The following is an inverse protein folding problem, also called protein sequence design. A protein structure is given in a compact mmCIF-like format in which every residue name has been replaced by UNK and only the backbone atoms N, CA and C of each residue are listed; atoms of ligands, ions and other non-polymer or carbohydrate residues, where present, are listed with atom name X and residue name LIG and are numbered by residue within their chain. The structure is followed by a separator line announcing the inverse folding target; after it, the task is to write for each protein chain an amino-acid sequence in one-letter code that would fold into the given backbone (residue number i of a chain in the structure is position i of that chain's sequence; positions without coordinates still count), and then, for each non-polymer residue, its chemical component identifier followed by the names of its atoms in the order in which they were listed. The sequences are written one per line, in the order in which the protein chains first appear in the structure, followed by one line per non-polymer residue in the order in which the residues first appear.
data_IF_449324701028
#
_entry.id   IF_449324701028
#
_cell.length_a   1.000
_cell.length_b   1.000
_cell.length_c   1.000
_cell.angle_alpha   90.00
_cell.angle_beta   90.00
_cell.angle_gamma   90.00
#
_symmetry.space_group_name_H-M   'P 1'
#
loop_
_entity.id
_entity.type
_entity.pdbx_description
1 polymer ?
#
# COMPACT_ATOMS: atom_id res chain seq x y z
N UNK A 1 -15.55 63.55 -4.73
CA UNK A 1 -14.62 63.40 -4.47
C UNK A 1 -14.22 63.37 -2.68
N UNK A 2 -15.22 64.31 -2.15
CA UNK A 2 -15.46 63.77 -0.50
C UNK A 2 -15.75 62.23 -0.07
N UNK A 3 -16.72 61.47 -0.89
CA UNK A 3 -17.15 60.17 -0.52
C UNK A 3 -16.40 59.31 -0.84
N UNK A 4 -15.20 59.26 -2.27
CA UNK A 4 -14.23 58.58 -2.58
C UNK A 4 -12.84 58.84 -1.62
N UNK A 5 -12.38 60.25 -1.04
CA UNK A 5 -11.35 59.91 0.10
C UNK A 5 -11.71 59.07 2.03
N UNK A 6 -13.28 59.35 1.69
CA UNK A 6 -13.41 58.74 3.11
C UNK A 6 -13.56 56.92 3.26
N UNK A 7 -14.24 56.56 1.79
CA UNK A 7 -14.04 55.09 1.60
C UNK A 7 -12.61 54.58 1.58
N UNK A 8 -11.79 55.66 0.73
CA UNK A 8 -10.36 54.66 1.10
C UNK A 8 -10.03 55.03 2.52
N UNK A 9 -10.34 55.86 2.94
CA UNK A 9 -9.68 56.11 4.24
C UNK A 9 -10.33 55.03 5.25
N UNK A 10 -11.74 54.50 4.87
CA UNK A 10 -11.98 53.28 6.00
C UNK A 10 -11.72 51.77 5.51
N UNK A 11 -11.23 51.81 4.24
CA UNK A 11 -10.49 51.14 3.61
C UNK A 11 -8.95 50.81 4.53
N UNK A 12 -8.19 51.40 4.20
CA UNK A 12 -7.00 51.57 4.85
C UNK A 12 -6.91 51.34 6.61
N UNK A 13 -8.02 52.02 7.28
CA UNK A 13 -7.91 51.70 8.52
C UNK A 13 -8.41 50.34 8.38
N UNK A 14 -9.35 49.88 7.87
CA UNK A 14 -9.65 48.03 8.01
C UNK A 14 -8.73 47.50 7.53
N UNK A 15 -8.11 47.51 7.20
CA UNK A 15 -6.65 46.88 6.14
C UNK A 15 -5.92 46.74 7.37
N UNK A 16 -5.40 47.85 8.32
CA UNK A 16 -4.92 48.52 9.54
C UNK A 16 -4.94 47.39 10.59
N UNK A 17 -6.41 47.61 10.93
CA UNK A 17 -6.84 46.45 12.08
C UNK A 17 -6.96 45.46 11.65
N UNK A 18 -7.18 44.88 10.36
CA UNK A 18 -7.02 43.33 10.17
C UNK A 18 -5.41 42.78 10.48
N UNK A 19 -4.49 43.72 10.12
CA UNK A 19 -3.10 43.55 10.17
C UNK A 19 -2.83 43.00 12.03
N UNK A 20 -3.89 43.66 12.69
CA UNK A 20 -3.82 43.45 14.39
C UNK A 20 -4.01 41.92 14.51
N UNK A 21 -4.50 40.79 14.01
CA UNK A 21 -5.18 39.92 14.09
C UNK A 21 -4.60 38.93 13.27
N UNK A 22 -3.05 38.48 13.83
CA UNK A 22 -2.33 37.79 13.07
C UNK A 22 -1.33 36.53 14.53
N UNK A 23 -1.89 35.85 14.83
CA UNK A 23 -1.35 34.50 15.65
C UNK A 23 -0.50 34.41 15.26
N UNK A 24 0.71 33.90 16.36
CA UNK A 24 2.08 33.59 15.86
C UNK A 24 2.52 32.59 15.42
N UNK A 25 2.89 31.66 14.25
CA UNK A 25 3.47 30.65 13.75
C UNK A 25 4.93 30.42 15.00
N UNK A 26 4.63 29.28 15.82
CA UNK A 26 6.07 29.03 16.36
C UNK A 26 7.22 28.53 15.68
N UNK A 27 8.17 29.06 16.76
CA UNK A 27 9.66 29.10 15.33
C UNK A 27 10.60 28.78 16.34
N UNK A 28 11.68 27.67 16.35
CA UNK A 28 12.68 27.29 16.78
C UNK A 28 13.90 26.83 16.18
N UNK A 29 15.10 26.48 16.11
CA UNK A 29 15.71 26.02 15.77
C UNK A 29 15.62 24.48 15.61
N UNK A 30 16.42 24.23 14.20
CA UNK A 30 16.80 22.54 14.09
C UNK A 30 16.87 21.93 15.58
N UNK A 31 16.14 21.23 16.16
CA UNK A 31 16.59 19.71 17.08
C UNK A 31 18.03 18.66 16.36
N UNK A 32 17.60 18.02 14.99
CA UNK A 32 17.89 17.40 14.46
C UNK A 32 18.02 17.72 12.51
N UNK A 33 18.98 17.70 12.24
CA UNK A 33 18.50 17.56 10.58
C UNK A 33 18.82 16.13 9.82
N UNK A 34 17.80 15.87 8.87
CA UNK A 34 18.21 14.66 8.06
C UNK A 34 19.48 15.00 7.40
N UNK A 35 20.34 13.77 8.07
CA UNK A 35 21.52 14.08 6.90
C UNK A 35 21.31 13.26 5.41
N UNK A 36 21.27 14.20 4.13
CA UNK A 36 21.27 13.81 2.90
C UNK A 36 22.50 14.60 2.18
N UNK A 37 22.99 14.25 1.34
CA UNK A 37 23.63 14.56 0.46
C UNK A 37 23.11 16.20 0.07
N UNK A 38 24.05 16.69 -0.48
CA UNK A 38 23.99 18.35 -0.38
C UNK A 38 23.01 18.74 -1.51
N UNK A 39 22.92 17.95 -3.06
CA UNK A 39 21.60 17.86 -3.61
C UNK A 39 20.47 17.80 -3.38
N UNK A 40 20.29 16.73 -2.74
CA UNK A 40 18.94 16.47 -1.71
C UNK A 40 18.42 17.59 -1.20
N UNK A 41 19.64 17.80 -0.02
CA UNK A 41 19.60 18.73 1.44
C UNK A 41 19.05 19.93 0.10
N UNK A 42 19.53 20.59 -1.06
CA UNK A 42 19.41 21.85 -1.37
C UNK A 42 17.56 21.53 -1.92
N UNK A 43 17.57 20.77 -2.39
CA UNK A 43 15.99 19.87 -2.89
C UNK A 43 15.07 20.76 -1.69
N UNK A 44 15.29 19.87 -0.32
CA UNK A 44 14.48 20.14 0.67
C UNK A 44 14.56 21.27 1.37
N UNK A 45 15.11 21.86 1.11
CA UNK A 45 15.38 23.73 1.82
C UNK A 45 14.87 24.46 0.89
N UNK A 46 14.93 24.63 -0.29
CA UNK A 46 14.10 25.23 -1.70
C UNK A 46 13.08 24.65 -1.64
N UNK A 47 12.31 23.58 -1.40
CA UNK A 47 10.84 23.38 -1.59
C UNK A 47 10.03 22.69 -0.51
N UNK A 48 10.71 22.22 0.75
CA UNK A 48 10.13 21.34 1.72
C UNK A 48 10.11 22.83 3.02
N UNK A 49 11.37 23.48 3.03
CA UNK A 49 11.58 24.02 4.64
C UNK A 49 11.07 24.79 5.08
N UNK A 50 10.26 26.01 4.16
CA UNK A 50 9.13 26.76 4.34
C UNK A 50 8.14 26.68 4.96
N UNK A 51 7.49 24.97 4.82
CA UNK A 51 6.46 24.84 5.47
C UNK A 51 6.68 23.71 6.92
N UNK A 52 7.49 23.09 6.45
CA UNK A 52 7.72 21.56 6.87
C UNK A 52 9.00 22.00 8.21
N UNK A 53 9.84 22.94 8.65
CA UNK A 53 10.73 23.33 8.93
C UNK A 53 9.70 24.25 10.11
N UNK A 54 10.75 24.47 11.44
CA UNK A 54 10.10 24.64 12.60
C UNK A 54 10.90 26.25 11.80
N UNK A 55 12.26 26.29 11.51
CA UNK A 55 12.30 27.68 11.14
C UNK A 55 12.00 28.70 10.32
N UNK A 56 11.61 29.67 10.57
CA UNK A 56 10.70 30.42 10.10
C UNK A 56 11.02 31.45 8.75
N UNK A 57 10.78 30.42 7.72
CA UNK A 57 11.15 31.26 6.19
C UNK A 57 10.03 31.61 5.24
N UNK A 58 9.37 32.50 5.69
CA UNK A 58 8.27 33.11 5.59
C UNK A 58 8.63 34.64 4.34
N UNK A 59 8.28 34.64 2.86
CA UNK A 59 8.40 35.46 2.49
C UNK A 59 7.68 36.82 2.85
N UNK A 60 8.14 38.16 2.89
CA UNK A 60 7.42 39.25 3.63
C UNK A 60 5.93 39.36 3.18
N UNK A 61 5.65 38.92 2.12
CA UNK A 61 3.83 38.94 1.70
C UNK A 61 3.51 38.02 2.49
N UNK A 62 3.83 36.64 2.88
CA UNK A 62 3.25 35.94 3.62
C UNK A 62 2.84 36.10 4.81
N UNK A 63 3.34 37.82 5.20
CA UNK A 63 2.78 37.68 6.37
C UNK A 63 2.09 39.17 6.55
N UNK A 64 1.10 39.20 5.50
CA UNK A 64 0.14 40.35 5.52
C UNK A 64 -1.37 39.57 5.53
N UNK A 65 -2.03 39.94 6.43
CA UNK A 65 -3.14 39.57 6.78
C UNK A 65 -4.15 40.14 5.67
N UNK A 66 -5.29 39.52 5.07
CA UNK A 66 -5.50 38.16 5.33
C UNK A 66 -5.32 37.07 5.16
N UNK A 67 -3.90 36.84 3.55
CA UNK A 67 -3.44 35.70 3.56
C UNK A 67 -2.34 35.08 4.45
N UNK A 68 -2.05 35.87 5.46
CA UNK A 68 -1.06 34.96 6.54
C UNK A 68 -1.81 33.93 7.63
N UNK A 69 -3.12 34.34 7.39
CA UNK A 69 -4.26 32.99 8.38
C UNK A 69 -3.89 31.75 7.62
N UNK A 70 -3.96 31.76 6.52
CA UNK A 70 -4.02 30.51 5.05
C UNK A 70 -2.62 30.35 5.33
N UNK A 71 -0.91 31.44 5.42
CA UNK A 71 -0.37 30.25 5.63
C UNK A 71 0.13 29.84 6.53
N UNK A 72 0.03 30.40 7.88
CA UNK A 72 -0.77 29.83 9.27
C UNK A 72 -1.30 28.52 9.34
N UNK A 73 -2.29 28.61 9.02
CA UNK A 73 -3.17 26.97 8.90
C UNK A 73 -1.77 26.41 8.12
N UNK A 74 -1.62 26.67 6.50
CA UNK A 74 -1.06 25.49 6.09
C UNK A 74 0.06 25.35 6.57
N UNK A 75 1.07 25.97 7.30
CA UNK A 75 2.46 25.29 7.65
C UNK A 75 2.23 24.76 9.25
N UNK A 76 1.48 24.72 10.30
CA UNK A 76 1.03 23.92 11.54
C UNK A 76 0.35 22.86 10.50
N UNK A 77 -0.75 22.66 9.89
CA UNK A 77 -0.87 21.37 8.86
C UNK A 77 0.19 20.92 8.67
N UNK A 78 1.18 21.55 7.87
CA UNK A 78 2.30 20.47 7.26
C UNK A 78 3.54 20.18 8.15
N UNK A 79 3.79 20.53 9.40
CA UNK A 79 4.02 20.52 10.60
C UNK A 79 3.75 19.39 11.43
N UNK A 80 2.46 19.09 11.30
CA UNK A 80 2.05 17.97 12.23
C UNK A 80 2.46 16.79 11.56
N UNK A 81 2.32 16.80 10.37
CA UNK A 81 2.64 15.83 8.96
C UNK A 81 3.61 15.80 8.94
N UNK A 82 4.82 16.42 8.56
CA UNK A 82 6.25 15.98 8.55
C UNK A 82 6.70 17.45 8.84
N UNK A 83 7.62 17.31 9.68
CA UNK A 83 8.55 18.35 10.08
C UNK A 83 9.93 18.13 10.27
N UNK A 84 11.15 18.63 9.20
CA UNK A 84 12.43 18.19 8.86
C UNK A 84 13.47 18.82 10.28
N UNK A 85 12.72 19.56 11.09
CA UNK A 85 13.16 20.04 12.60
C UNK A 85 13.17 18.95 13.41
N UNK A 86 12.63 18.35 13.27
CA UNK A 86 12.76 17.31 14.35
C UNK A 86 12.71 15.56 13.51
N UNK A 87 13.14 15.44 12.53
CA UNK A 87 13.02 14.19 11.35
C UNK A 87 14.08 13.43 11.80
N UNK A 88 15.48 14.17 11.93
CA UNK A 88 16.40 13.69 12.16
C UNK A 88 16.87 12.65 13.75
N UNK A 89 15.89 13.09 14.29
CA UNK A 89 15.76 12.79 15.91
C UNK A 89 14.97 11.31 15.63
N UNK A 90 14.26 10.74 14.64
CA UNK A 90 13.29 9.60 14.41
C UNK A 90 14.44 8.47 14.25
N UNK A 91 14.28 7.15 14.09
CA UNK A 91 14.70 6.48 12.82
C UNK A 91 15.45 6.07 12.38
N UNK A 92 16.26 5.75 11.41
CA UNK A 92 17.14 5.94 10.11
C UNK A 92 15.37 5.01 9.08
N UNK A 93 13.78 4.29 9.72
CA UNK A 93 13.40 3.39 8.51
C UNK A 93 12.17 4.41 8.51
N UNK A 94 12.31 5.46 9.59
CA UNK A 94 11.17 5.75 10.19
C UNK A 94 11.37 7.52 8.75
N UNK A 95 12.81 8.16 9.26
CA UNK A 95 13.14 8.94 8.69
C UNK A 95 12.94 8.64 6.50
N UNK A 96 13.36 7.25 6.17
CA UNK A 96 13.44 7.16 4.96
C UNK A 96 12.01 7.43 4.72
N UNK A 97 10.73 6.56 5.08
CA UNK A 97 9.49 6.68 5.26
C UNK A 97 8.95 7.69 4.97
N UNK A 98 9.14 8.62 5.89
CA UNK A 98 8.66 10.42 5.92
C UNK A 98 9.56 10.70 4.13
N UNK A 99 10.25 10.24 3.92
CA UNK A 99 11.29 10.70 2.35
C UNK A 99 10.11 10.20 1.30
N UNK A 100 10.07 8.86 1.63
CA UNK A 100 9.12 8.10 0.49
C UNK A 100 7.94 8.54 0.39
N UNK A 101 7.31 9.01 1.65
CA UNK A 101 6.02 9.67 1.46
C UNK A 101 6.10 10.96 0.72
N UNK A 102 6.50 12.36 1.12
CA UNK A 102 7.13 13.22 0.52
C UNK A 102 7.23 12.89 -1.05
N UNK A 103 8.13 11.99 -1.54
CA UNK A 103 8.63 11.75 -3.42
C UNK A 103 7.10 11.29 -3.87
N UNK A 104 6.44 10.51 -3.18
CA UNK A 104 5.12 9.99 -3.93
C UNK A 104 3.75 11.73 -3.69
N UNK A 105 3.91 11.99 -2.21
CA UNK A 105 3.25 13.65 -2.74
C UNK A 105 3.53 13.99 -3.74
N UNK A 106 4.57 14.40 -4.04
CA UNK A 106 5.47 14.97 -5.27
C UNK A 106 5.03 14.92 -6.63
N UNK A 107 5.45 13.34 -6.69
CA UNK A 107 4.99 12.63 -7.71
C UNK A 107 3.25 12.48 -8.25
N UNK A 108 2.29 12.12 -7.15
CA UNK A 108 1.15 12.51 -7.55
C UNK A 108 1.03 14.19 -7.85
N UNK A 109 1.84 15.42 -7.77
CA UNK A 109 1.26 16.85 -7.89
C UNK A 109 0.48 17.16 -6.41
N UNK A 110 0.52 16.53 -5.39
CA UNK A 110 0.07 17.27 -4.46
C UNK A 110 1.11 18.16 -3.12
N UNK A 111 1.83 17.39 -3.46
CA UNK A 111 3.20 18.55 -3.11
C UNK A 111 4.27 19.41 -4.29
N UNK A 112 5.11 20.23 -3.88
CA UNK A 112 4.05 21.12 -3.08
C UNK A 112 3.20 21.89 -3.50
N UNK A 113 2.04 22.22 -2.78
CA UNK A 113 0.39 23.11 -3.00
C UNK A 113 0.68 23.77 -4.23
N UNK A 114 -0.10 23.16 -4.91
CA UNK A 114 -0.36 24.39 -6.61
C UNK A 114 -0.35 25.55 -6.10
N UNK A 115 -1.71 26.12 -5.43
CA UNK A 115 -1.38 27.33 -4.96
C UNK A 115 -0.55 28.30 -4.55
N UNK A 116 0.53 27.39 -3.39
CA UNK A 116 1.68 28.01 -2.77
C UNK A 116 2.70 28.18 -3.91
N UNK A 117 3.22 27.36 -5.19
CA UNK A 117 3.78 27.19 -6.02
C UNK A 117 3.64 28.82 -7.00
N UNK A 118 2.03 29.15 -7.20
CA UNK A 118 2.03 29.85 -8.39
C UNK A 118 2.34 31.14 -7.37
N UNK A 119 2.21 31.50 -6.11
CA UNK A 119 3.14 32.34 -5.21
C UNK A 119 4.52 32.82 -5.00
N UNK A 120 4.81 30.92 -5.01
CA UNK A 120 6.23 30.89 -4.63
C UNK A 120 6.93 30.15 -5.96
N UNK A 121 7.18 30.55 -7.08
CA UNK A 121 8.03 29.65 -8.00
C UNK A 121 8.82 28.80 -7.89
N UNK A 122 9.90 29.47 -6.80
CA UNK A 122 10.77 29.43 -6.82
C UNK A 122 11.14 27.77 -5.95
N UNK A 123 10.11 27.31 -5.37
CA UNK A 123 9.72 26.09 -4.33
C UNK A 123 9.19 25.47 -5.20
N UNK A 124 9.18 25.21 -6.22
CA UNK A 124 8.35 24.20 -7.16
C UNK A 124 9.75 23.11 -7.87
N UNK A 125 9.22 21.87 -7.05
CA UNK A 125 9.91 20.56 -7.91
C UNK A 125 9.57 20.37 -8.74
N UNK A 126 11.08 19.99 -9.90
CA UNK A 126 11.18 19.93 -11.15
C UNK A 126 11.51 18.35 -11.30
N UNK A 127 11.48 17.82 -12.29
CA UNK A 127 11.47 16.37 -12.72
C UNK A 127 12.29 15.82 -12.39
N UNK A 128 13.71 16.50 -12.61
CA UNK A 128 14.97 16.48 -11.87
C UNK A 128 15.22 16.26 -10.49
N UNK A 129 14.37 17.31 -9.89
CA UNK A 129 14.78 17.60 -8.60
C UNK A 129 14.30 15.87 -7.94
N UNK A 130 12.52 15.65 -8.74
CA UNK A 130 11.89 14.05 -8.21
C UNK A 130 12.89 13.16 -8.65
N UNK A 131 13.75 13.26 -9.79
CA UNK A 131 14.30 12.01 -9.97
C UNK A 131 15.53 11.82 -9.16
N UNK A 132 16.23 13.22 -8.36
CA UNK A 132 17.00 12.91 -7.79
C UNK A 132 16.66 12.52 -6.09
N UNK A 133 15.84 12.80 -5.72
CA UNK A 133 14.96 12.40 -4.51
C UNK A 133 14.53 10.70 -4.74
N UNK A 134 14.13 10.18 -5.45
CA UNK A 134 14.08 9.08 -5.78
C UNK A 134 15.08 7.65 -6.31
N UNK A 135 16.08 8.84 -6.96
CA UNK A 135 17.42 8.06 -6.91
C UNK A 135 17.57 7.98 -5.20
N UNK A 136 17.95 8.95 -4.46
CA UNK A 136 18.59 8.87 -3.33
C UNK A 136 17.53 7.72 -2.60
N UNK A 137 16.37 7.86 -2.63
CA UNK A 137 15.92 6.94 -2.34
C UNK A 137 15.94 5.41 -2.59
N UNK A 138 16.48 5.23 -3.77
CA UNK A 138 16.76 3.85 -4.08
C UNK A 138 15.78 2.45 -3.37
N UNK A 139 14.33 2.12 -3.83
CA UNK A 139 13.44 1.43 -2.74
C UNK A 139 13.97 0.00 -3.29
N UNK A 140 15.40 -0.49 -4.37
CA UNK A 140 14.80 -1.81 -4.19
C UNK A 140 16.40 -2.59 -3.37
N UNK A 141 16.35 -3.13 -2.46
CA UNK A 141 17.19 -3.59 -2.15
C UNK A 141 17.42 -5.35 -1.93
N UNK A 142 17.89 -6.04 -1.70
CA UNK A 142 18.15 -7.10 -1.47
C UNK A 142 17.58 -7.60 0.39
N UNK A 143 16.52 -8.34 -0.09
CA UNK A 143 15.95 -9.11 1.46
C UNK A 143 16.76 -9.74 2.30
N UNK A 144 16.42 -9.72 3.57
CA UNK A 144 17.05 -11.00 4.29
C UNK A 144 17.17 -12.15 4.08
N UNK A 145 17.79 -13.14 3.81
CA UNK A 145 17.63 -14.66 3.45
C UNK A 145 16.70 -15.51 4.82
N UNK A 146 16.04 -16.19 4.52
CA UNK A 146 14.64 -17.00 4.96
C UNK A 146 15.87 -17.77 6.51
N UNK A 147 15.26 -17.50 7.39
CA UNK A 147 15.68 -18.17 8.62
C UNK A 147 15.91 -19.86 8.24
N UNK A 148 17.10 -20.22 8.69
CA UNK A 148 17.68 -21.44 8.20
C UNK A 148 16.40 -22.53 9.07
N UNK A 149 16.01 -23.55 8.60
CA UNK A 149 15.18 -24.50 9.16
C UNK A 149 15.82 -24.96 10.64
N UNK A 150 17.00 -25.05 10.95
CA UNK A 150 17.71 -25.11 11.73
C UNK A 150 17.74 -24.02 13.27
N UNK A 151 17.21 -22.90 13.24
CA UNK A 151 16.73 -21.28 13.56
C UNK A 151 15.65 -21.82 13.94
N UNK A 152 14.47 -22.24 13.74
CA UNK A 152 13.09 -22.79 13.42
C UNK A 152 12.96 -23.90 14.09
N UNK A 153 13.99 -24.34 14.50
CA UNK A 153 14.11 -26.09 15.45
C UNK A 153 14.03 -25.56 16.48
N UNK A 154 15.07 -24.48 17.05
CA UNK A 154 15.47 -23.46 18.68
C UNK A 154 14.74 -22.61 19.05
N UNK A 155 13.97 -21.43 17.88
CA UNK A 155 12.49 -21.07 18.01
C UNK A 155 11.65 -21.07 17.54
N UNK A 156 10.83 -22.33 18.36
CA UNK A 156 9.45 -22.42 18.56
C UNK A 156 9.40 -21.17 19.16
N UNK A 157 8.78 -20.09 18.69
CA UNK A 157 7.90 -19.07 19.17
C UNK A 157 6.49 -19.89 19.93
N UNK A 158 6.61 -19.99 21.34
CA UNK A 158 5.32 -20.82 21.87
C UNK A 158 4.46 -20.71 20.65
N UNK A 159 3.60 -21.86 20.51
CA UNK A 159 2.31 -22.12 19.95
C UNK A 159 1.56 -21.35 20.82
N UNK A 160 1.50 -20.00 20.52
CA UNK A 160 0.57 -19.15 20.96
C UNK A 160 -1.11 -19.71 19.85
N UNK A 161 -1.73 -20.31 20.61
CA UNK A 161 -2.80 -20.38 20.17
C UNK A 161 -3.41 -19.34 19.49
N UNK A 162 -3.41 -20.03 17.90
CA UNK A 162 -4.25 -19.09 16.91
C UNK A 162 -5.31 -18.27 18.02
N UNK A 163 -5.17 -16.61 17.83
CA UNK A 163 -6.20 -15.83 18.66
C UNK A 163 -7.47 -15.90 17.70
N UNK A 164 -8.58 -16.70 18.42
CA UNK A 164 -9.56 -16.80 18.03
C UNK A 164 -10.04 -14.90 17.19
N UNK A 165 -9.79 -15.39 15.93
CA UNK A 165 -10.39 -13.99 15.39
C UNK A 165 -11.24 -13.62 15.63
N UNK A 166 -12.23 -14.05 15.97
CA UNK A 166 -13.64 -13.26 17.00
C UNK A 166 -13.46 -12.81 18.07
N UNK A 167 -12.13 -12.80 18.38
CA UNK A 167 -11.66 -12.22 20.00
C UNK A 167 -11.17 -10.86 19.82
N UNK A 168 -10.50 -10.37 18.46
CA UNK A 168 -9.51 -9.31 18.58
C UNK A 168 -10.12 -7.78 18.56
N UNK A 169 -9.27 -7.24 19.48
CA UNK A 169 -10.03 -5.91 19.86
C UNK A 169 -9.92 -4.89 18.60
N UNK A 170 -11.56 -4.22 18.94
CA UNK A 170 -11.31 -2.91 17.64
C UNK A 170 -9.99 -2.34 17.47
N UNK A 171 -9.94 -1.69 16.37
CA UNK A 171 -9.35 -0.43 16.47
C UNK A 171 -9.40 0.87 17.66
N UNK A 172 -8.90 1.54 17.47
CA UNK A 172 -8.39 2.35 18.47
C UNK A 172 -9.70 3.73 18.46
N UNK A 173 -9.87 4.16 16.96
CA UNK A 173 -11.27 4.49 16.19
C UNK A 173 -12.41 3.55 16.71
N UNK A 174 -12.59 2.31 17.30
CA UNK A 174 -14.17 1.48 17.61
C UNK A 174 -14.27 0.51 16.31
N UNK A 175 -13.19 0.96 15.16
CA UNK A 175 -13.48 -0.15 14.30
C UNK A 175 -13.45 -1.61 14.78
N UNK A 176 -14.72 -2.26 14.27
CA UNK A 176 -14.21 -3.90 14.53
C UNK A 176 -13.35 -4.72 13.57
N UNK A 177 -12.71 -5.52 14.28
CA UNK A 177 -11.80 -6.36 13.36
C UNK A 177 -12.86 -7.51 12.74
N UNK A 178 -13.02 -7.72 11.63
CA UNK A 178 -13.90 -8.30 10.48
C UNK A 178 -13.05 -9.28 10.25
N UNK A 179 -13.05 -11.10 10.92
CA UNK A 179 -12.34 -11.97 10.50
C UNK A 179 -12.78 -12.54 9.07
N UNK A 180 -13.97 -12.12 8.84
CA UNK A 180 -14.44 -12.88 6.95
C UNK A 180 -13.32 -12.64 6.27
N UNK A 181 -12.07 -11.17 6.20
CA UNK A 181 -11.72 -11.09 5.31
C UNK A 181 -10.52 -12.29 4.45
N UNK A 182 -10.37 -13.56 5.33
CA UNK A 182 -8.91 -14.19 5.33
C UNK A 182 -10.27 -15.13 3.55
N UNK A 183 -11.43 -14.77 3.69
CA UNK A 183 -12.18 -15.72 2.28
C UNK A 183 -12.34 -14.40 1.45
N UNK A 184 -12.05 -13.16 1.54
CA UNK A 184 -12.28 -12.15 0.41
C UNK A 184 -11.37 -12.50 -0.64
N UNK A 185 -11.87 -11.56 -1.98
CA UNK A 185 -10.86 -12.42 -3.02
C UNK A 185 -9.86 -10.98 -3.52
N UNK A 186 -8.99 -11.57 -4.14
CA UNK A 186 -7.59 -10.64 -4.77
C UNK A 186 -8.42 -9.42 -5.40
N UNK A 187 -8.35 -8.28 -5.05
CA UNK A 187 -8.12 -6.90 -5.38
C UNK A 187 -7.13 -6.69 -6.30
N UNK A 188 -5.62 -6.82 -5.85
CA UNK A 188 -4.36 -6.38 -6.21
C UNK A 188 -3.44 -7.27 -5.53
N UNK A 189 -2.22 -7.33 -5.88
CA UNK A 189 -1.08 -7.88 -5.14
C UNK A 189 0.15 -6.30 -5.52
N UNK A 190 0.73 -6.11 -4.28
CA UNK A 190 2.17 -5.42 -4.27
C UNK A 190 3.28 -5.65 -3.80
N UNK A 191 4.60 -5.66 -4.65
CA UNK A 191 5.84 -6.07 -3.87
C UNK A 191 6.23 -4.64 -3.81
N UNK A 192 6.66 -4.23 -2.71
CA UNK A 192 6.90 -2.93 -1.80
C UNK A 192 8.81 -3.19 -1.58
N UNK A 193 9.21 -2.16 -2.24
CA UNK A 193 10.99 -2.28 -2.02
C UNK A 193 10.96 -0.73 -0.70
N UNK A 194 10.15 -0.40 -0.94
CA UNK A 194 9.77 1.15 0.13
C UNK A 194 10.21 0.90 1.63
N UNK A 195 9.77 -0.33 1.80
CA UNK A 195 9.39 -1.04 3.08
C UNK A 195 10.17 -2.57 3.03
N UNK A 196 10.05 -3.10 2.22
CA UNK A 196 10.73 -4.56 2.14
C UNK A 196 9.38 -5.14 2.07
N UNK A 197 8.24 -5.10 2.16
CA UNK A 197 7.14 -5.88 2.02
C UNK A 197 6.83 -6.44 1.09
N UNK A 198 5.77 -7.50 1.11
CA UNK A 198 4.74 -8.21 -0.08
C UNK A 198 3.41 -8.03 0.79
N UNK A 199 2.72 -7.58 -0.16
CA UNK A 199 1.30 -7.61 0.34
C UNK A 199 -0.02 -7.82 -0.94
N UNK A 200 -1.15 -8.33 0.12
CA UNK A 200 -2.17 -9.05 -0.85
C UNK A 200 -2.98 -7.32 -0.43
N UNK A 201 -3.94 -7.56 -1.65
CA UNK A 201 -5.19 -6.38 -1.33
C UNK A 201 -6.19 -7.17 -1.91
N UNK A 202 -6.93 -7.45 -0.62
CA UNK A 202 -8.36 -8.14 -0.90
C UNK A 202 -9.55 -7.46 -0.53
N UNK A 203 -10.95 -7.40 -1.81
CA UNK A 203 -11.92 -6.91 -1.18
C UNK A 203 -13.18 -8.11 -1.31
N UNK A 204 -14.26 -7.55 -0.53
CA UNK A 204 -15.58 -8.05 -0.28
C UNK A 204 -16.40 -8.30 -1.57
N UNK A 205 -17.52 -8.92 -1.58
CA UNK A 205 -17.83 -9.35 -2.96
C UNK A 205 -18.83 -7.98 -3.43
N UNK A 206 -18.70 -6.74 -2.74
CA UNK A 206 -19.43 -5.68 -2.94
C UNK A 206 -18.30 -4.62 -3.87
N UNK A 207 -17.35 -4.77 -3.21
CA UNK A 207 -16.04 -4.79 -4.03
C UNK A 207 -15.43 -4.90 -5.47
N UNK A 208 -15.61 -6.66 -5.58
CA UNK A 208 -15.41 -7.15 -6.44
C UNK A 208 -16.14 -6.73 -7.47
N UNK A 209 -17.79 -7.26 -7.44
CA UNK A 209 -18.71 -6.68 -8.07
C UNK A 209 -18.41 -5.23 -8.83
N UNK A 210 -17.99 -4.09 -7.76
CA UNK A 210 -17.39 -2.55 -7.82
C UNK A 210 -16.32 -2.71 -8.91
N UNK A 211 -15.65 -3.41 -8.82
CA UNK A 211 -14.41 -3.47 -9.61
C UNK A 211 -14.66 -4.16 -11.00
N UNK A 212 -15.24 -5.55 -11.21
CA UNK A 212 -15.95 -6.19 -12.26
C UNK A 212 -16.53 -5.38 -13.22
N UNK A 213 -17.13 -4.22 -12.87
CA UNK A 213 -18.51 -3.04 -13.54
C UNK A 213 -17.76 -1.71 -13.70
N UNK A 214 -17.00 -1.53 -12.70
CA UNK A 214 -15.98 -0.23 -13.01
C UNK A 214 -16.36 0.89 -12.36
N UNK A 215 -17.64 0.27 -11.09
CA UNK A 215 -18.43 1.63 -10.31
C UNK A 215 -17.48 1.77 -9.36
N UNK A 216 -16.03 2.49 -9.29
CA UNK A 216 -14.85 2.38 -8.22
C UNK A 216 -14.49 3.78 -7.97
N UNK A 217 -15.38 5.15 -8.74
CA UNK A 217 -15.05 6.49 -8.29
C UNK A 217 -16.64 7.13 -8.24
N UNK A 218 -17.58 7.09 -7.07
CA UNK A 218 -16.96 6.58 -5.88
C UNK A 218 -17.27 4.94 -5.87
N UNK A 219 -16.40 4.49 -4.62
CA UNK A 219 -16.94 2.66 -4.60
C UNK A 219 -18.24 2.83 -3.90
N UNK A 220 -19.33 2.01 -4.22
CA UNK A 220 -20.11 2.12 -3.01
C UNK A 220 -20.41 1.21 -1.31
N UNK A 221 -21.36 2.39 -1.08
CA UNK A 221 -21.11 1.83 0.47
C UNK A 221 -21.40 0.17 0.54
N UNK A 222 -20.57 -0.26 2.18
CA UNK A 222 -20.41 -1.36 1.82
C UNK A 222 -19.47 -1.97 1.07
N UNK A 223 -18.65 -1.50 0.70
CA UNK A 223 -17.33 -1.76 0.10
C UNK A 223 -16.06 -1.74 1.21
N UNK A 224 -15.49 -3.00 1.30
CA UNK A 224 -14.61 -3.02 2.35
C UNK A 224 -13.16 -3.83 1.37
N UNK A 225 -12.10 -3.36 1.79
CA UNK A 225 -10.67 -3.88 1.48
C UNK A 225 -10.28 -4.78 3.08
N UNK A 226 -8.94 -5.03 2.30
CA UNK A 226 -8.14 -5.74 3.79
C UNK A 226 -6.95 -5.70 2.88
N UNK A 227 -5.57 -4.81 2.98
CA UNK A 227 -4.26 -5.07 3.33
C UNK A 227 -3.64 -5.86 4.06
N UNK A 228 -3.23 -7.09 3.23
CA UNK A 228 -2.02 -8.12 4.59
C UNK A 228 -1.08 -7.92 4.04
N UNK A 229 0.08 -7.69 5.16
CA UNK A 229 1.52 -7.53 4.69
C UNK A 229 2.42 -8.41 5.23
N UNK A 230 3.44 -9.21 4.43
CA UNK A 230 4.33 -9.68 5.22
C UNK A 230 5.64 -8.68 5.00
N UNK A 231 6.74 -9.47 5.83
CA UNK A 231 8.19 -8.83 5.64
C UNK A 231 8.64 -9.68 3.69
N UNK A 232 9.84 -9.14 3.25
CA UNK A 232 10.21 -9.64 2.44
C UNK A 232 11.33 -10.63 3.18
N UNK A 233 11.64 -11.70 2.36
CA UNK A 233 12.73 -12.95 2.57
C UNK A 233 13.04 -13.94 1.83
N UNK A 234 14.28 -13.56 0.99
CA UNK A 234 14.79 -14.29 0.24
C UNK A 234 15.36 -15.80 0.36
N UNK A 235 14.39 -17.12 -0.33
CA UNK A 235 14.49 -17.91 -0.37
C UNK A 235 15.95 -18.63 -0.61
N UNK A 236 16.13 -19.95 -0.27
CA UNK A 236 17.52 -20.72 -1.25
C UNK A 236 17.25 -21.02 -2.71
N UNK A 237 16.04 -21.18 -2.98
CA UNK A 237 15.95 -21.48 -4.81
C UNK A 237 16.19 -19.40 -5.17
N UNK A 238 16.47 -18.62 -4.67
CA UNK A 238 16.58 -17.30 -5.10
C UNK A 238 14.98 -16.40 -5.49
N UNK A 239 13.90 -16.87 -4.89
CA UNK A 239 12.82 -16.37 -4.86
C UNK A 239 12.43 -15.66 -3.49
N UNK A 240 12.00 -14.22 -3.48
CA UNK A 240 11.32 -13.42 -2.53
C UNK A 240 10.14 -14.04 -2.37
N UNK A 241 9.90 -15.00 -1.45
CA UNK A 241 8.74 -14.96 -0.12
C UNK A 241 8.39 -14.30 0.98
N UNK A 242 6.88 -14.57 0.77
CA UNK A 242 6.41 -14.02 2.20
C UNK A 242 6.94 -14.60 3.27
N UNK A 243 7.57 -13.49 4.16
CA UNK A 243 8.64 -14.10 5.57
C UNK A 243 7.45 -13.57 6.80
N UNK A 244 7.56 -13.28 7.92
CA UNK A 244 7.43 -12.39 8.88
C UNK A 244 6.22 -11.89 8.71
N UNK A 245 4.96 -12.39 9.39
CA UNK A 245 3.78 -11.24 9.04
C UNK A 245 3.76 -10.64 9.69
N UNK A 246 3.41 -8.98 9.43
CA UNK A 246 3.27 -7.85 9.92
C UNK A 246 1.97 -6.83 10.13
N UNK A 247 1.32 -7.34 9.71
CA UNK A 247 -0.43 -6.11 9.71
C UNK A 247 -1.22 -7.03 8.98
N UNK A 248 -2.62 -6.52 9.24
CA UNK A 248 -3.53 -6.55 8.30
C UNK A 248 -4.26 -4.69 8.45
N UNK A 249 -4.75 -4.16 7.68
CA UNK A 249 -5.70 -2.94 7.38
C UNK A 249 -6.54 -2.91 6.78
N UNK A 250 -7.61 -2.59 7.24
CA UNK A 250 -9.04 -2.22 6.88
C UNK A 250 -9.33 -0.96 6.13
N UNK A 251 -10.46 -0.40 4.64
CA UNK A 251 -10.92 0.28 4.52
C UNK A 251 -12.04 0.22 4.20
N UNK A 252 -13.01 0.83 4.99
CA UNK A 252 -14.92 0.48 5.01
C UNK A 252 -15.34 1.78 4.75
N UNK A 253 -15.99 1.54 3.20
CA UNK A 253 -16.91 2.41 2.95
C UNK A 253 -18.01 2.74 3.63
N UNK A 254 -18.72 3.45 3.95
CA UNK A 254 -19.63 4.21 4.63
C UNK A 254 -19.87 5.93 4.44
N UNK A 255 -20.44 6.12 3.54
CA UNK A 255 -20.80 7.58 3.35
C UNK A 255 -21.36 8.45 4.39
N UNK A 256 -22.09 7.44 5.45
CA UNK A 256 -23.21 8.41 6.18
C UNK A 256 -22.42 8.35 7.60
N UNK A 257 -21.52 6.93 8.11
CA UNK A 257 -21.19 6.75 8.86
C UNK A 257 -19.96 7.37 9.28
N UNK A 258 -19.00 7.44 8.04
CA UNK A 258 -17.63 8.04 8.20
C UNK A 258 -17.29 9.47 7.50
N UNK A 259 -18.55 10.23 7.51
CA UNK A 259 -18.57 11.78 6.69
C UNK A 259 -17.16 12.32 7.08
N UNK A 260 -16.89 12.24 8.12
CA UNK A 260 -15.69 13.05 8.83
C UNK A 260 -14.57 12.72 7.98
N UNK A 261 -14.87 11.71 7.49
CA UNK A 261 -13.03 11.23 6.69
C UNK A 261 -13.37 10.69 5.07
N UNK A 262 -14.02 11.51 4.96
CA UNK A 262 -14.72 10.95 3.32
C UNK A 262 -15.43 10.07 2.92
N UNK A 263 -16.09 9.66 3.44
CA UNK A 263 -16.91 8.42 3.73
C UNK A 263 -16.05 6.96 3.78
N UNK A 264 -14.76 7.15 4.55
CA UNK A 264 -14.14 6.11 3.89
C UNK A 264 -13.69 5.93 6.04
N UNK A 265 -14.05 4.86 6.09
CA UNK A 265 -13.18 4.29 7.72
C UNK A 265 -11.94 3.51 7.44
N UNK A 266 -10.87 3.72 8.50
CA UNK A 266 -9.69 3.00 8.39
C UNK A 266 -9.01 2.34 9.70
N UNK A 267 -8.72 1.22 9.59
CA UNK A 267 -8.30 0.34 10.85
C UNK A 267 -7.23 -0.30 10.55
N UNK A 268 -5.84 -0.96 11.18
CA UNK A 268 -4.88 -1.38 11.47
C UNK A 268 -4.80 -1.84 12.60
N UNK A 269 -4.16 -3.55 12.48
CA UNK A 269 -3.71 -4.23 13.35
C UNK A 269 -2.53 -5.11 13.01
N UNK A 270 -1.19 -4.94 14.10
CA UNK A 270 -0.47 -5.52 14.04
C UNK A 270 0.05 -6.41 14.97
N UNK A 271 1.23 -7.29 13.65
CA UNK A 271 1.26 -8.42 14.89
C UNK A 271 0.45 -9.75 14.63
N UNK A 272 1.00 -10.92 14.68
CA UNK A 272 -0.01 -12.31 14.92
C UNK A 272 -0.77 -11.97 16.35
N UNK A 273 -0.66 -11.09 17.13
CA UNK A 273 -1.76 -11.14 18.09
C UNK A 273 -2.30 -10.01 17.78
N UNK A 274 -2.68 -9.48 16.56
CA UNK A 274 -3.56 -8.83 15.69
C UNK A 274 -3.51 -7.31 17.08
N UNK A 275 -2.58 -7.06 17.60
CA UNK A 275 -2.79 -5.88 18.35
C UNK A 275 -3.31 -4.37 17.56
N UNK A 276 -4.14 -3.69 18.10
CA UNK A 276 -4.40 -2.69 17.49
C UNK A 276 -3.73 -1.19 17.11
N UNK A 277 -3.83 -0.75 16.23
CA UNK A 277 -2.34 -0.32 15.77
C UNK A 277 -2.58 1.46 16.67
N UNK A 278 -1.43 2.27 16.53
CA UNK A 278 -1.64 3.58 17.41
C UNK A 278 -1.30 3.68 18.90
N UNK A 279 -1.71 4.81 19.51
CA UNK A 279 -2.04 5.00 20.89
C UNK A 279 -3.22 5.62 21.10
N UNK A 280 -4.07 5.80 20.33
CA UNK A 280 -5.31 6.64 20.62
C UNK A 280 -6.00 7.08 19.04
N UNK A 281 -7.33 7.23 19.11
CA UNK A 281 -7.60 7.35 17.51
C UNK A 281 -7.23 8.34 16.66
N UNK A 282 -6.52 9.10 16.73
CA UNK A 282 -5.78 10.12 16.19
C UNK A 282 -4.58 9.79 15.35
N UNK A 283 -4.61 8.41 15.24
CA UNK A 283 -3.64 7.26 14.21
C UNK A 283 -4.67 7.60 12.90
N UNK A 284 -5.68 7.44 12.62
CA UNK A 284 -6.33 8.00 11.53
C UNK A 284 -6.06 9.09 10.69
N UNK A 285 -5.50 10.14 11.04
CA UNK A 285 -4.93 11.36 10.46
C UNK A 285 -3.60 10.80 9.77
N UNK A 286 -3.04 9.82 10.01
CA UNK A 286 -1.67 9.27 9.28
C UNK A 286 -2.62 8.74 7.81
N UNK A 287 -3.61 8.11 8.11
CA UNK A 287 -4.54 7.23 6.95
C UNK A 287 -5.00 8.52 6.02
N UNK A 288 -5.57 9.37 6.78
CA UNK A 288 -6.95 10.41 5.59
C UNK A 288 -5.69 11.78 4.89
N UNK A 289 -4.36 11.49 5.85
CA UNK A 289 -3.35 12.93 5.52
C UNK A 289 -2.69 11.83 4.14
N UNK A 290 -2.18 10.51 4.12
CA UNK A 290 -1.20 9.77 3.07
C UNK A 290 -2.37 9.37 1.84
N UNK A 291 -3.77 9.36 2.27
CA UNK A 291 -4.76 9.03 1.03
C UNK A 291 -5.24 10.39 0.61
N UNK A 292 -5.41 11.33 0.85
CA UNK A 292 -5.62 12.60 0.63
C UNK A 292 -5.49 12.87 -0.91
N UNK A 293 -3.93 12.98 -1.26
CA UNK A 293 -3.32 12.99 -2.98
C UNK A 293 -4.44 12.19 -3.88
N UNK A 294 -4.87 10.99 -3.71
CA UNK A 294 -5.53 10.23 -4.29
C UNK A 294 -7.60 10.30 -4.56
N UNK A 295 -7.50 11.41 -3.75
CA UNK A 295 -9.54 11.77 -3.21
C UNK A 295 -10.05 11.64 -4.69
N UNK A 296 -9.47 11.50 -5.79
CA UNK A 296 -10.43 11.68 -7.05
C UNK A 296 -10.65 10.27 -7.60
N UNK A 297 -9.51 9.66 -7.11
CA UNK A 297 -9.90 8.15 -7.26
C UNK A 297 -10.17 6.98 -5.65
N UNK A 298 -11.41 8.08 -5.37
CA UNK A 298 -12.11 8.15 -4.13
C UNK A 298 -11.30 7.31 -2.87
N UNK A 299 -10.12 8.36 -2.81
CA UNK A 299 -9.15 7.36 -2.01
C UNK A 299 -8.29 6.45 -1.73
N UNK A 300 -8.72 5.70 -3.05
CA UNK A 300 -8.12 4.50 -2.80
C UNK A 300 -6.65 4.25 -3.76
N UNK A 301 -5.44 3.58 -3.54
CA UNK A 301 -4.33 3.34 -4.07
C UNK A 301 -4.38 2.48 -5.50
N UNK A 302 -5.23 1.06 -5.06
CA UNK A 302 -5.04 -0.11 -5.46
C UNK A 302 -5.82 0.24 -6.95
N UNK A 303 -5.16 -0.34 -8.02
CA UNK A 303 -5.70 -0.39 -9.21
C UNK A 303 -6.20 -2.23 -9.31
N UNK A 304 -6.95 -1.93 -8.94
CA UNK A 304 -7.80 -3.65 -9.34
C UNK A 304 -7.71 -4.23 -10.33
N UNK A 305 -7.69 -5.58 -10.61
CA UNK A 305 -7.59 -6.10 -11.45
C UNK A 305 -8.99 -6.30 -12.55
N UNK A 306 -9.53 -5.77 -13.66
CA UNK A 306 -10.55 -6.02 -14.14
C UNK A 306 -10.38 -6.22 -15.29
N UNK A 307 -11.88 -6.38 -16.00
CA UNK A 307 -11.66 -5.57 -18.00
C UNK A 307 -12.25 -4.68 -18.12
N UNK A 308 -12.81 -4.75 -17.25
CA UNK A 308 -13.95 -2.85 -17.46
C UNK A 308 -13.15 -1.79 -18.00
N UNK A 309 -13.96 -1.30 -19.24
CA UNK A 309 -13.47 -0.15 -19.75
C UNK A 309 -14.23 1.06 -18.62
N UNK A 310 -13.45 2.06 -18.40
CA UNK A 310 -13.97 3.22 -17.89
C UNK A 310 -13.20 4.06 -18.37
N UNK A 311 -13.67 5.63 -18.11
CA UNK A 311 -13.05 6.70 -18.87
C UNK A 311 -12.07 7.18 -17.81
N UNK A 312 -11.17 6.20 -17.05
CA UNK A 312 -10.04 6.78 -16.54
C UNK A 312 -9.10 5.39 -16.38
N UNK A 313 -8.15 5.42 -17.41
CA UNK A 313 -7.66 4.20 -17.66
C UNK A 313 -6.89 4.09 -16.28
N UNK A 314 -6.03 5.03 -15.64
CA UNK A 314 -5.22 5.34 -14.83
C UNK A 314 -5.71 4.29 -13.21
N UNK A 315 -6.95 4.25 -12.99
CA UNK A 315 -7.35 4.04 -11.94
C UNK A 315 -7.82 2.33 -11.85
N UNK A 316 -7.72 1.56 -13.20
CA UNK A 316 -7.83 0.40 -13.30
C UNK A 316 -6.62 -0.58 -13.84
N UNK A 317 -6.75 -1.56 -13.61
CA UNK A 317 -5.21 -2.53 -14.04
C UNK A 317 -6.44 -3.46 -15.40
N UNK A 318 -6.44 -2.65 -16.39
CA UNK A 318 -7.34 -3.52 -16.79
C UNK A 318 -7.57 -4.39 -18.49
N UNK A 319 -6.21 -4.57 -18.19
CA UNK A 319 -5.10 -4.85 -19.51
C UNK A 319 -4.39 -6.25 -19.55
N UNK A 320 -3.28 -5.57 -18.58
CA UNK A 320 -2.16 -6.30 -18.46
C UNK A 320 -2.76 -7.33 -17.45
N UNK A 321 -3.00 -7.31 -16.42
CA UNK A 321 -3.22 -8.44 -15.33
C UNK A 321 -4.62 -8.98 -15.27
N UNK A 322 -5.46 -9.37 -16.26
CA UNK A 322 -6.63 -10.02 -16.44
C UNK A 322 -6.32 -10.83 -17.07
N UNK A 323 -6.97 -12.49 -16.86
CA UNK A 323 -6.84 -13.54 -16.93
C UNK A 323 -7.77 -13.91 -18.20
N UNK A 324 -7.07 -14.27 -18.95
CA UNK A 324 -7.98 -15.20 -20.22
C UNK A 324 -9.22 -15.65 -19.48
N UNK A 325 -10.42 -15.36 -20.33
CA UNK A 325 -11.91 -16.14 -19.76
C UNK A 325 -11.73 -17.57 -20.68
N UNK A 326 -11.18 -17.80 -21.30
CA UNK A 326 -11.33 -19.03 -21.82
C UNK A 326 -10.26 -20.37 -20.95
N UNK A 327 -9.61 -20.00 -20.22
CA UNK A 327 -8.73 -20.46 -19.06
C UNK A 327 -10.10 -21.52 -18.26
N UNK A 328 -9.49 -22.77 -18.07
CA UNK A 328 -10.28 -24.28 -17.51
C UNK A 328 -10.81 -23.64 -16.10
N UNK A 329 -10.45 -22.60 -15.53
CA UNK A 329 -10.80 -22.22 -14.24
C UNK A 329 -10.12 -20.81 -13.95
N UNK A 330 -11.14 -19.94 -13.00
CA UNK A 330 -10.44 -18.37 -12.82
C UNK A 330 -10.39 -17.76 -11.65
N UNK A 331 -8.62 -17.94 -11.23
CA UNK A 331 -7.66 -17.79 -10.20
C UNK A 331 -8.55 -16.61 -9.14
N UNK A 332 -8.63 -15.42 -10.20
CA UNK A 332 -8.53 -13.92 -9.04
C UNK A 332 -10.44 -14.66 -9.02
N UNK A 333 -10.98 -15.15 -9.28
CA UNK A 333 -12.28 -15.83 -8.10
C UNK A 333 -12.21 -16.95 -6.76
N UNK A 334 -10.83 -17.25 -6.77
CA UNK A 334 -10.44 -17.95 -5.90
C UNK A 334 -9.69 -17.24 -4.73
N UNK A 335 -9.46 -17.83 -3.62
CA UNK A 335 -8.33 -17.36 -2.85
C UNK A 335 -6.75 -17.32 -2.64
N UNK A 336 -6.35 -16.42 -2.60
CA UNK A 336 -4.49 -16.46 -2.67
C UNK A 336 -4.37 -17.28 -1.69
N UNK A 337 -3.04 -17.80 -1.36
CA UNK A 337 -2.29 -18.94 -0.56
C UNK A 337 -1.23 -18.27 -0.32
N UNK A 338 -0.22 -17.81 -1.33
CA UNK A 338 0.98 -17.27 -1.25
C UNK A 338 1.21 -17.01 -2.22
N UNK A 339 2.61 -16.04 -2.58
CA UNK A 339 3.24 -15.13 -3.45
C UNK A 339 4.61 -15.35 -3.58
N UNK A 340 5.03 -15.31 -4.14
CA UNK A 340 6.58 -14.97 -4.83
C UNK A 340 7.10 -13.87 -5.91
N UNK A 341 8.22 -13.50 -5.20
CA UNK A 341 8.66 -12.54 -6.65
C UNK A 341 9.91 -12.78 -6.64
N UNK A 342 10.51 -13.10 -8.69
CA UNK A 342 11.67 -13.56 -9.26
C UNK A 342 12.27 -12.10 -9.46
N UNK A 343 13.48 -11.78 -8.75
CA UNK A 343 13.93 -10.91 -9.05
C UNK A 343 15.01 -10.60 -10.35
N UNK A 344 15.20 -12.08 -10.80
CA UNK A 344 16.02 -12.03 -11.57
C UNK A 344 15.18 -11.94 -13.63
N UNK A 345 14.04 -12.44 -13.61
CA UNK A 345 12.83 -12.21 -14.32
C UNK A 345 12.14 -10.95 -14.31
N UNK A 346 11.79 -10.15 -13.00
CA UNK A 346 10.83 -9.17 -12.63
C UNK A 346 9.66 -9.65 -12.99
N UNK A 347 9.09 -10.78 -12.25
CA UNK A 347 7.89 -11.85 -12.39
C UNK A 347 7.44 -11.70 -10.71
N UNK A 348 6.48 -11.97 -10.52
CA UNK A 348 5.55 -11.96 -9.56
C UNK A 348 4.58 -13.43 -9.99
N UNK A 349 4.11 -14.17 -8.76
CA UNK A 349 3.44 -15.72 -8.76
C UNK A 349 2.49 -15.35 -7.58
N UNK A 350 1.52 -15.55 -7.79
CA UNK A 350 -0.01 -16.17 -6.92
C UNK A 350 0.20 -17.10 -7.03
N UNK A 351 -0.22 -17.92 -5.68
CA UNK A 351 -0.72 -19.28 -5.52
C UNK A 351 -2.25 -19.08 -5.19
N UNK A 352 -3.18 -19.81 -5.85
CA UNK A 352 -4.71 -19.62 -5.26
C UNK A 352 -4.94 -21.05 -5.74
N UNK A 353 -6.02 -21.27 -4.07
CA UNK A 353 -7.08 -22.49 -4.16
C UNK A 353 -8.31 -22.29 -4.41
N UNK A 354 -8.78 -23.21 -5.33
CA UNK A 354 -10.17 -23.17 -4.85
C UNK A 354 -10.88 -23.70 -3.69
N UNK A 355 -11.58 -24.10 -3.45
CA UNK A 355 -12.65 -24.06 -1.54
C UNK A 355 -11.96 -25.28 -1.20
N UNK A 356 -11.55 -26.59 -2.14
CA UNK A 356 -11.41 -27.89 -1.39
C UNK A 356 -10.08 -27.82 -1.29
N UNK A 357 -8.98 -27.06 -2.22
CA UNK A 357 -7.71 -26.60 -1.62
C UNK A 357 -7.69 -25.75 -0.30
N UNK A 358 -8.34 -24.76 0.11
CA UNK A 358 -8.48 -23.75 1.18
C UNK A 358 -8.67 -25.13 2.62
N UNK A 359 -9.87 -25.55 2.35
CA UNK A 359 -10.02 -26.59 3.16
C UNK A 359 -9.36 -27.34 3.59
N UNK A 360 -8.40 -28.24 3.13
CA UNK A 360 -7.52 -28.90 3.31
C UNK A 360 -5.95 -28.05 3.87
N UNK A 361 -5.37 -26.77 3.19
CA UNK A 361 -5.01 -26.07 4.00
C UNK A 361 -5.49 -25.49 5.54
N UNK A 362 -6.47 -25.24 6.00
CA UNK A 362 -7.10 -25.11 7.14
C UNK A 362 -7.39 -26.09 8.00
N UNK A 363 -7.97 -26.90 7.33
CA UNK A 363 -7.67 -28.81 8.15
C UNK A 363 -6.23 -29.05 8.55
N UNK A 364 -5.34 -28.39 7.81
CA UNK A 364 -3.90 -29.51 8.25
C UNK A 364 -3.27 -28.53 9.36
N UNK A 365 -3.66 -27.79 9.96
CA UNK A 365 -3.43 -26.47 10.74
C UNK A 365 -2.48 -25.51 10.10
N UNK A 366 -2.57 -24.14 9.92
CA UNK A 366 -1.56 -23.39 9.86
C UNK A 366 -0.18 -23.24 10.16
N UNK A 367 0.09 -24.51 11.40
CA UNK A 367 0.74 -24.12 12.53
C UNK A 367 2.44 -25.03 11.87
N UNK A 368 2.12 -25.79 10.87
CA UNK A 368 3.37 -26.76 10.25
C UNK A 368 4.12 -26.80 8.89
N UNK A 369 4.53 -25.46 9.59
CA UNK A 369 5.71 -25.29 8.20
C UNK A 369 6.66 -26.58 7.98
N UNK A 370 6.90 -27.35 8.38
CA UNK A 370 7.66 -28.86 7.76
C UNK A 370 7.55 -29.68 7.01
N UNK A 371 5.90 -29.97 6.67
CA UNK A 371 5.35 -30.68 5.77
C UNK A 371 6.03 -30.53 4.52
N UNK A 372 6.91 -30.81 3.64
CA UNK A 372 7.13 -30.92 2.13
C UNK A 372 6.01 -30.83 1.54
N UNK A 373 4.67 -31.12 1.62
CA UNK A 373 4.10 -31.05 0.84
C UNK A 373 2.13 -30.70 1.29
N UNK A 374 1.21 -29.58 1.01
CA UNK A 374 0.45 -29.49 1.40
C UNK A 374 -0.84 -30.75 1.44
N UNK A 375 -1.00 -31.14 2.34
CA UNK A 375 -2.15 -31.99 2.24
C UNK A 375 -3.39 -32.01 1.21
N UNK A 376 -3.51 -31.85 0.62
CA UNK A 376 -4.54 -31.50 -1.00
C UNK A 376 -5.24 -32.33 -0.71
N UNK A 377 -6.20 -32.53 -1.00
CA UNK A 377 -7.31 -33.80 -1.18
C UNK A 377 -8.00 -33.92 -2.54
N UNK A 378 -8.44 -34.90 -3.07
CA UNK A 378 -9.46 -35.41 -4.47
C UNK A 378 -10.04 -34.04 -4.55
N UNK A 379 -10.46 -33.12 -5.37
CA UNK A 379 -11.16 -32.08 -5.71
C UNK A 379 -10.64 -30.97 -5.66
N UNK A 380 -9.28 -30.63 -5.00
CA UNK A 380 -8.04 -29.59 -4.80
C UNK A 380 -7.88 -29.54 -6.67
N UNK A 381 -7.99 -27.92 -6.45
CA UNK A 381 -7.41 -27.34 -7.59
C UNK A 381 -6.75 -26.29 -7.66
N UNK A 382 -5.15 -26.49 -7.69
CA UNK A 382 -4.56 -24.89 -7.18
C UNK A 382 -4.06 -24.41 -8.61
N UNK A 383 -3.68 -22.85 -8.63
CA UNK A 383 -3.40 -22.43 -9.57
C UNK A 383 -2.27 -21.23 -9.39
N UNK A 384 -1.48 -21.34 -10.05
CA UNK A 384 0.12 -20.78 -10.03
C UNK A 384 -0.07 -19.65 -11.24
N UNK A 385 -0.18 -18.19 -11.13
CA UNK A 385 -0.65 -17.16 -11.91
C UNK A 385 0.97 -16.38 -11.64
N UNK A 386 1.63 -16.26 -12.87
CA UNK A 386 2.87 -15.61 -12.39
C UNK A 386 2.77 -14.36 -13.87
N UNK A 387 2.86 -13.32 -13.41
CA UNK A 387 2.74 -11.79 -14.07
C UNK A 387 3.73 -11.28 -14.14
N UNK A 388 4.52 -10.44 -15.50
CA UNK A 388 5.52 -10.04 -15.18
C UNK A 388 5.15 -8.69 -14.04
N UNK A 389 6.15 -7.56 -13.40
CA UNK A 389 5.63 -6.92 -12.54
C UNK A 389 5.88 -5.29 -13.31
N UNK A 390 5.36 -4.21 -13.08
CA UNK A 390 5.44 -2.90 -13.36
C UNK A 390 5.80 -2.07 -12.61
N UNK A 391 5.96 -1.04 -12.22
CA UNK A 391 6.07 0.10 -11.10
C UNK A 391 4.89 0.44 -11.30
N UNK A 392 4.68 0.52 -10.15
CA UNK A 392 3.18 1.63 -9.56
C UNK A 392 2.67 2.80 -9.96
N UNK A 393 1.95 3.51 -10.74
CA UNK A 393 1.70 4.64 -11.43
C UNK A 393 1.57 5.18 -9.93
N UNK A 394 0.92 5.09 -9.30
CA UNK A 394 0.06 5.76 -8.03
C UNK A 394 1.49 5.31 -6.49
N UNK A 395 2.63 4.76 -6.79
CA UNK A 395 3.40 4.74 -5.51
C UNK A 395 4.92 4.43 -5.71
N UNK A 396 5.54 5.32 -6.06
CA UNK A 396 7.14 5.11 -6.06
C UNK A 396 7.64 4.25 -5.18
N UNK A 397 8.37 3.10 -5.37
CA UNK A 397 8.57 2.29 -4.61
C UNK A 397 8.30 0.60 -4.37
N UNK A 398 6.63 0.73 -5.05
CA UNK A 398 5.54 -0.38 -5.55
C UNK A 398 5.72 -0.90 -6.74
N UNK A 399 6.03 -2.38 -6.76
CA UNK A 399 5.54 -2.94 -8.20
C UNK A 399 4.48 -3.92 -7.91
N UNK A 400 3.73 -3.90 -8.95
CA UNK A 400 2.05 -4.63 -9.15
C UNK A 400 2.02 -5.37 -9.91
N UNK A 401 1.40 -6.38 -10.56
CA UNK A 401 0.94 -7.30 -11.99
C UNK A 401 0.99 -6.27 -12.87
N UNK A 402 1.70 -7.01 -14.17
CA UNK A 402 1.36 -6.48 -15.62
C UNK A 402 0.61 -7.30 -16.19
N UNK A 403 1.43 -7.57 -17.42
CA UNK A 403 1.33 -8.75 -18.54
C UNK A 403 0.90 -10.55 -17.57
N UNK A 404 -0.11 -10.57 -17.57
CA UNK A 404 0.04 -12.29 -17.38
C UNK A 404 1.21 -13.35 -18.31
N UNK A 405 2.04 -13.59 -17.59
CA UNK A 405 3.50 -14.84 -18.31
C UNK A 405 3.18 -15.96 -18.61
N UNK A 406 1.99 -16.76 -17.51
CA UNK A 406 2.04 -18.07 -17.66
C UNK A 406 0.82 -18.50 -16.62
N UNK A 407 -0.44 -19.24 -16.54
CA UNK A 407 -1.16 -19.55 -15.77
C UNK A 407 -0.95 -21.31 -15.54
N UNK A 408 -0.76 -21.70 -14.51
CA UNK A 408 0.14 -23.51 -14.70
C UNK A 408 -1.17 -24.10 -13.47
N UNK A 409 -2.14 -24.97 -13.14
CA UNK A 409 -3.12 -25.91 -12.80
C UNK A 409 -3.12 -27.09 -12.57
N UNK A 410 -2.94 -27.27 -10.92
CA UNK A 410 -2.47 -28.72 -10.73
C UNK A 410 -4.19 -29.16 -10.19
N UNK A 411 -4.54 -30.28 -10.60
CA UNK A 411 -5.84 -30.85 -10.21
C UNK A 411 -4.73 -32.19 -9.26
N UNK A 412 -6.02 -31.76 -7.75
CA UNK A 412 -5.28 -33.20 -7.53
C UNK A 412 -6.84 -34.49 -7.41
N UNK A 413 -6.07 -35.65 -7.68
CA UNK A 413 -6.86 -36.66 -7.53
C UNK A 413 -6.91 -37.46 -6.00
N UNK A 414 -7.30 -38.56 -5.97
CA UNK A 414 -7.24 -39.51 -4.68
C UNK A 414 -5.84 -39.76 -4.05
N UNK A 415 -5.69 -39.26 -2.54
CA UNK A 415 -4.69 -39.01 -1.47
C UNK A 415 -3.99 -38.16 -2.43
N UNK A 416 -4.07 -37.10 -2.39
CA UNK A 416 -3.81 -36.03 -3.27
C UNK A 416 -2.79 -36.04 -4.08
N UNK A 417 -2.77 -36.82 -4.54
CA UNK A 417 -1.62 -37.42 -5.64
C UNK A 417 -1.94 -36.48 -7.13
N UNK A 418 -1.42 -35.93 -7.39
CA UNK A 418 -1.33 -35.11 -8.94
C UNK A 418 -2.03 -35.38 -10.18
N UNK A 419 -3.00 -35.22 -10.58
CA UNK A 419 -3.80 -36.29 -11.25
C UNK A 419 -3.89 -35.60 -12.69
N UNK A 420 -3.68 -34.12 -13.03
CA UNK A 420 -3.31 -33.24 -14.17
C UNK A 420 -2.57 -32.11 -13.62
N UNK A 421 -1.61 -32.20 -14.64
CA UNK A 421 -1.78 -30.51 -14.81
C UNK A 421 -1.41 -29.61 -16.07
N UNK A 422 -1.71 -28.47 -16.08
CA UNK A 422 -1.69 -27.75 -17.41
C UNK A 422 -1.14 -26.30 -17.47
N UNK A 423 -0.71 -25.86 -18.32
CA UNK A 423 -0.02 -24.74 -18.89
C UNK A 423 -0.46 -24.07 -19.69
N UNK A 424 -0.74 -22.90 -19.81
CA UNK A 424 -1.40 -21.86 -20.34
C UNK A 424 -0.12 -20.58 -20.62
N UNK A 425 -0.14 -19.92 -21.47
CA UNK A 425 0.33 -18.66 -22.15
C UNK A 425 -0.43 -17.46 -23.18
N UNK A 426 -1.04 -16.84 -22.64
CA UNK A 426 -2.66 -16.21 -22.94
C UNK A 426 -3.58 -17.49 -22.85
N UNK A 427 -4.61 -17.37 -24.30
CA UNK A 427 -5.27 -18.33 -24.78
C UNK A 427 -4.77 -19.96 -24.39
N UNK A 428 -3.60 -19.94 -24.86
CA UNK A 428 -2.69 -21.15 -25.53
C UNK A 428 -2.17 -21.82 -24.39
N UNK A 429 -3.02 -23.63 -24.59
CA UNK A 429 -2.29 -24.17 -23.67
C UNK A 429 -1.33 -24.64 -24.16
N UNK A 430 -0.23 -24.76 -23.68
CA UNK A 430 1.08 -25.36 -23.74
C UNK A 430 1.40 -26.92 -23.49
N UNK A 431 1.73 -27.79 -23.62
CA UNK A 431 2.61 -29.02 -23.78
C UNK A 431 4.23 -28.96 -23.42
N UNK A 432 4.48 -28.52 -22.30
CA UNK A 432 6.05 -28.95 -21.85
C UNK A 432 6.72 -30.17 -21.56
N UNK A 433 7.40 -30.52 -22.13
CA UNK A 433 7.79 -32.41 -21.75
C UNK A 433 7.65 -32.64 -20.22
N UNK A 434 7.16 -34.07 -20.10
CA UNK A 434 6.86 -34.63 -19.02
C UNK A 434 7.84 -33.81 -17.34
N UNK A 435 9.54 -33.96 -18.34
CA UNK A 435 10.24 -33.69 -16.88
C UNK A 435 10.26 -32.35 -16.47
N UNK A 436 9.42 -31.42 -16.98
CA UNK A 436 9.12 -30.19 -16.46
C UNK A 436 7.94 -29.95 -15.73
N UNK A 437 7.14 -30.80 -16.51
CA UNK A 437 5.57 -31.42 -15.82
C UNK A 437 6.10 -31.27 -14.20
N UNK A 438 6.52 -32.34 -13.94
CA UNK A 438 7.06 -32.84 -12.95
C UNK A 438 7.48 -31.46 -11.93
N UNK A 439 8.66 -31.16 -12.64
CA UNK A 439 9.58 -30.13 -11.67
C UNK A 439 8.18 -29.22 -11.32
N UNK A 440 7.31 -28.02 -12.44
CA UNK A 440 6.96 -27.21 -12.10
C UNK A 440 5.07 -27.93 -11.30
N UNK A 441 5.08 -29.24 -11.05
CA UNK A 441 3.79 -30.05 -10.16
C UNK A 441 4.67 -29.72 -8.96
N UNK A 442 5.92 -30.28 -8.66
CA UNK A 442 6.44 -30.50 -7.31
C UNK A 442 7.10 -28.46 -6.99
N UNK A 443 7.32 -27.78 -7.50
CA UNK A 443 7.20 -26.57 -7.34
C UNK A 443 6.30 -25.96 -6.67
N UNK A 444 4.85 -26.16 -7.28
CA UNK A 444 3.33 -25.29 -7.17
C UNK A 444 2.97 -26.05 -6.02
N UNK A 445 3.17 -27.80 -5.82
CA UNK A 445 2.69 -28.21 -4.24
C UNK A 445 3.29 -28.12 -3.34
N UNK A 446 4.98 -27.67 -3.56
CA UNK A 446 5.79 -27.29 -2.48
C UNK A 446 5.65 -25.81 -1.55
N UNK A 447 4.97 -24.80 -2.37
CA UNK A 447 4.63 -23.67 -1.86
C UNK A 447 4.49 -23.91 -0.90
N UNK A 448 4.80 -23.24 -0.13
CA UNK A 448 3.87 -22.97 1.68
C UNK A 448 2.97 -21.68 1.33
N UNK A 449 1.98 -22.14 2.03
CA UNK A 449 0.85 -21.28 2.87
C UNK A 449 1.63 -19.71 3.11
N UNK A 450 1.15 -18.46 2.71
CA UNK A 450 1.37 -17.43 3.70
C UNK A 450 0.97 -17.32 5.02
N UNK A 451 1.74 -16.81 5.77
CA UNK A 451 1.25 -17.05 7.60
C UNK A 451 0.06 -15.71 8.21
N UNK A 452 -1.07 -16.01 8.18
CA UNK A 452 -2.14 -15.60 8.41
C UNK A 452 -2.07 -16.05 10.02
N UNK A 453 -2.88 -14.76 10.53
CA UNK A 453 -2.82 -14.52 12.07
C UNK A 453 -3.81 -15.19 12.89
#
# INVERSE_FOLDING_TARGET
MKTTGKVALAAVAAFLAIQCVRPSIPSAAPRAEVQAPPEVRRILQKSCYSCHSDERRLAWFDQIAPAYWLVRYDVLTAREHLNFSTLGEKSPAAQRGALFEAANFIQLGAMPLPRFTAAHPAAKVTDQDLATLKAYLAPWKTPPPAPSDAAHASSAQPSTALASLAAVKPALNGIPFDPSFITWKPISFSDRGDNNTLRFILGNDIAMRAAQSGNISPWPDGTRFAKVAWQQTLGSDSLIHPGKFIQVEFMIKDSRQFKNTDGWGWARWVGLDLKPYGKDARFLNECTGCHLPVRGDDYVYTLPFTSAQIGRAEIVNNHAAALPPSLPYQPLSWQPITMYVDPSTRAMATLFGNAAAIDAIHASGMANNSAPHLPYREGAVVALVTWAQREDPHWFGARIPDRVESVEFVQLGKEGAPAAYSRFSGDRQDQPPASVTMQRTNLILGLSPAQLP
#
